data_IF_138750072563
#
_entry.id   IF_138750072563
#
_cell.length_a   1.000
_cell.length_b   1.000
_cell.length_c   1.000
_cell.angle_alpha   90.00
_cell.angle_beta   90.00
_cell.angle_gamma   90.00
#
_symmetry.space_group_name_H-M   'P 1'
#
loop_
_entity.id
_entity.type
_entity.pdbx_description
1 polymer ?
#
# COMPACT_ATOMS: atom_id res chain seq x y z
N UNK A 1 -13.93 -8.27 6.73
CA UNK A 1 -14.92 -7.52 5.87
C UNK A 1 -14.35 -5.93 5.40
N UNK A 2 -13.13 -5.84 6.62
CA UNK A 2 -12.05 -4.33 5.49
C UNK A 2 -11.45 -4.48 4.62
N UNK A 3 -10.09 -5.76 5.13
CA UNK A 3 -9.50 -6.24 3.71
C UNK A 3 -10.13 -6.64 2.88
N UNK A 4 -11.37 -7.59 2.57
CA UNK A 4 -11.93 -7.58 1.62
C UNK A 4 -12.33 -6.19 0.78
N UNK A 5 -12.70 -5.49 1.53
CA UNK A 5 -12.75 -3.81 0.59
C UNK A 5 -11.59 -3.19 0.63
N UNK A 6 -10.81 -3.04 0.79
CA UNK A 6 -9.12 -2.65 0.52
C UNK A 6 -8.69 -3.76 -0.67
N UNK A 7 -8.63 -5.10 -0.48
CA UNK A 7 -8.50 -5.84 -1.79
C UNK A 7 -9.29 -4.94 -3.33
N UNK A 8 -10.89 -5.25 -2.81
CA UNK A 8 -11.85 -4.99 -4.23
C UNK A 8 -11.06 -3.66 -4.52
N UNK A 9 -10.76 -2.47 -4.10
CA UNK A 9 -10.90 -1.00 -4.33
C UNK A 9 -9.67 -1.08 -5.22
N UNK A 10 -8.77 -2.35 -4.81
CA UNK A 10 -7.29 -2.38 -6.22
C UNK A 10 -7.62 -3.17 -7.05
N UNK A 11 -8.56 -4.15 -7.42
CA UNK A 11 -8.94 -4.72 -8.01
C UNK A 11 -9.72 -4.26 -9.41
N UNK A 12 -10.49 -3.33 -8.98
CA UNK A 12 -11.44 -1.65 -9.46
C UNK A 12 -10.41 -0.85 -9.84
N UNK A 13 -9.17 -0.74 -9.44
CA UNK A 13 -8.62 0.34 -10.09
C UNK A 13 -8.88 1.63 -9.53
N UNK A 14 -9.96 1.69 -8.45
CA UNK A 14 -10.37 2.97 -8.17
C UNK A 14 -9.63 3.89 -7.81
N UNK A 15 -9.19 4.86 -8.67
CA UNK A 15 -7.87 5.99 -7.89
C UNK A 15 -8.37 7.22 -7.28
N UNK A 16 -9.93 7.19 -7.13
CA UNK A 16 -10.01 7.91 -6.03
C UNK A 16 -10.00 7.60 -4.10
N UNK A 17 -9.77 6.55 -4.31
CA UNK A 17 -9.13 5.78 -3.11
C UNK A 17 -7.75 5.64 -2.22
N UNK A 18 -6.56 6.62 -3.54
CA UNK A 18 -5.44 5.92 -3.22
C UNK A 18 -4.59 7.24 -2.41
N UNK A 19 -5.65 8.30 -1.79
CA UNK A 19 -5.03 8.91 -0.86
C UNK A 19 -5.41 8.23 0.66
N UNK A 20 -6.80 7.50 0.62
CA UNK A 20 -6.99 6.64 1.41
C UNK A 20 -6.46 5.46 1.78
N UNK A 21 -5.83 5.00 0.71
CA UNK A 21 -4.75 3.74 0.76
C UNK A 21 -3.20 3.97 1.63
N UNK A 22 -3.17 5.22 1.17
CA UNK A 22 -1.50 5.95 1.38
C UNK A 22 -1.86 6.22 2.86
N UNK A 23 -3.24 6.56 3.37
CA UNK A 23 -3.26 6.55 4.39
C UNK A 23 -2.88 5.66 5.42
N UNK A 24 -3.55 4.50 5.62
CA UNK A 24 -3.31 3.09 5.92
C UNK A 24 -2.17 2.39 5.71
N UNK A 25 -1.45 2.63 4.72
CA UNK A 25 -0.16 2.12 4.86
C UNK A 25 0.91 3.16 5.78
N UNK A 26 0.52 4.17 6.20
CA UNK A 26 1.38 5.24 6.69
C UNK A 26 0.78 4.85 8.75
N UNK A 27 -0.30 3.89 8.88
CA UNK A 27 -0.71 4.33 10.46
C UNK A 27 -0.30 3.39 11.16
N UNK A 28 0.49 3.63 12.09
CA UNK A 28 1.09 2.93 12.77
C UNK A 28 0.11 2.37 13.84
N UNK A 29 -0.86 2.29 13.66
CA UNK A 29 -1.75 2.01 14.40
C UNK A 29 -3.32 0.61 13.98
N UNK A 30 -2.69 0.33 12.70
CA UNK A 30 -2.81 -0.33 11.79
C UNK A 30 -2.23 -1.89 11.55
N UNK A 31 -3.10 -2.95 11.78
CA UNK A 31 -2.13 -4.37 11.50
C UNK A 31 -1.91 -4.39 10.54
N UNK A 32 -0.64 -5.03 10.52
CA UNK A 32 0.50 -5.54 9.48
C UNK A 32 -0.55 -5.55 7.93
N UNK A 33 -1.56 -7.24 8.30
CA UNK A 33 -1.88 -7.25 7.50
C UNK A 33 -2.80 -6.74 6.70
N UNK A 34 -3.79 -5.52 7.38
CA UNK A 34 -4.64 -4.64 6.68
C UNK A 34 -3.38 -3.27 5.96
N UNK A 35 -2.39 -3.15 6.72
CA UNK A 35 -1.11 -2.23 5.72
C UNK A 35 -0.90 -2.55 4.67
N UNK A 36 -0.08 -4.08 4.53
CA UNK A 36 -0.05 -4.48 3.56
C UNK A 36 -1.23 -4.93 2.29
N UNK A 37 -2.45 -5.30 2.59
CA UNK A 37 -3.09 -5.40 1.64
C UNK A 37 -3.81 -3.91 1.21
N UNK A 38 -3.36 -2.99 1.69
CA UNK A 38 -3.65 -1.67 1.08
C UNK A 38 -2.99 -1.02 0.29
N UNK A 39 -1.16 -1.71 0.42
CA UNK A 39 0.01 -1.12 -0.41
C UNK A 39 -0.14 -1.92 -1.52
N UNK A 40 -0.79 -3.70 -1.83
CA UNK A 40 -0.84 -4.18 -2.81
C UNK A 40 -2.26 -3.85 -3.51
N UNK A 41 -2.97 -3.10 -3.15
CA UNK A 41 -4.00 -2.37 -3.66
C UNK A 41 -3.44 -1.21 -4.31
N UNK A 42 -2.65 -0.68 -3.87
CA UNK A 42 -1.75 0.99 -4.24
C UNK A 42 -1.02 0.23 -5.58
N UNK A 43 -0.08 -1.03 -5.38
CA UNK A 43 0.22 -1.28 -6.61
C UNK A 43 -0.72 -1.88 -7.75
N UNK A 44 -1.78 -2.78 -7.57
CA UNK A 44 -2.58 -2.60 -8.39
C UNK A 44 -3.49 -1.96 -9.25
N UNK A 45 -3.64 -0.57 -8.46
CA UNK A 45 -3.64 0.73 -8.91
C UNK A 45 -3.33 1.39 -9.69
N UNK A 46 -1.67 1.22 -9.72
CA UNK A 46 -0.50 2.09 -10.73
C UNK A 46 -0.67 3.43 -10.66
N UNK A 47 -1.43 4.14 -9.22
CA UNK A 47 -1.32 5.69 -9.29
C UNK A 47 0.14 5.86 -9.13
N UNK A 48 0.91 6.52 -9.41
CA UNK A 48 2.60 7.05 -9.32
C UNK A 48 2.43 7.61 -7.68
N UNK A 49 0.97 8.25 -6.87
CA UNK A 49 1.45 9.04 -5.97
C UNK A 49 1.70 8.52 -5.32
N UNK A 50 1.69 6.77 -5.14
CA UNK A 50 1.93 5.96 -4.03
C UNK A 50 2.92 5.55 -3.73
N UNK A 51 4.29 5.66 -4.92
CA UNK A 51 5.42 5.55 -4.89
C UNK A 51 6.16 5.90 -4.25
N UNK A 52 6.29 7.41 -3.47
CA UNK A 52 6.77 8.30 -2.66
C UNK A 52 6.49 7.32 -1.16
N UNK A 53 5.38 6.93 -0.65
CA UNK A 53 4.87 6.91 0.02
C UNK A 53 5.40 5.45 0.59
N UNK A 54 5.31 4.08 -0.49
CA UNK A 54 6.25 3.01 -0.74
C UNK A 54 7.68 3.26 -0.43
N UNK A 55 8.09 3.97 -1.10
CA UNK A 55 9.57 4.38 -0.93
C UNK A 55 10.14 4.41 0.63
N UNK A 56 9.19 5.14 1.19
CA UNK A 56 9.42 5.74 2.58
C UNK A 56 9.52 4.39 3.23
N UNK A 57 8.25 3.42 3.08
CA UNK A 57 8.31 2.37 4.03
C UNK A 57 9.74 1.60 3.75
N UNK A 58 10.09 1.76 2.73
CA UNK A 58 11.19 0.53 1.84
C UNK A 58 12.05 1.13 2.68
N UNK A 59 12.73 2.40 2.98
CA UNK A 59 13.73 3.11 3.60
C UNK A 59 13.72 3.23 5.20
N UNK A 60 12.58 2.54 5.52
CA UNK A 60 12.40 2.49 6.95
C UNK A 60 12.74 1.06 7.65
N UNK A 61 14.26 0.72 8.15
CA UNK A 61 14.56 -0.08 8.36
C UNK A 61 13.73 -0.77 9.63
N UNK A 62 13.07 -0.02 10.35
CA UNK A 62 11.85 -0.87 11.44
C UNK A 62 10.79 -0.79 10.80
N UNK A 63 10.55 -0.57 9.85
CA UNK A 63 8.92 -1.06 9.36
C UNK A 63 8.78 -2.31 9.12
N UNK A 64 8.13 -3.17 9.54
CA UNK A 64 7.48 -4.62 9.10
C UNK A 64 7.11 -4.60 8.24
N UNK A 65 6.76 -4.26 6.99
CA UNK A 65 6.71 -3.94 5.61
C UNK A 65 7.79 -3.66 4.73
N UNK A 66 8.96 -3.29 5.52
CA UNK A 66 10.00 -2.79 4.54
C UNK A 66 10.19 -4.13 3.20
N UNK A 67 10.24 -5.26 3.60
CA UNK A 67 10.62 -6.10 2.04
C UNK A 67 9.14 -6.24 1.38
N UNK A 68 8.30 -6.14 1.70
CA UNK A 68 7.02 -6.09 0.86
C UNK A 68 6.98 -4.91 -0.06
N UNK A 69 7.76 -3.80 1.04
CA UNK A 69 7.28 -2.32 -0.10
C UNK A 69 8.39 -2.16 -0.76
N UNK A 70 9.89 -3.03 -0.50
CA UNK A 70 10.47 -3.55 -1.74
C UNK A 70 10.04 -3.62 -3.13
N UNK A 71 9.66 -5.13 -2.62
CA UNK A 71 8.98 -6.25 -3.79
C UNK A 71 7.80 -5.09 -4.52
N UNK A 72 7.33 -4.92 -3.99
CA UNK A 72 5.94 -3.96 -4.18
C UNK A 72 6.60 -2.95 -5.46
N UNK A 73 7.74 -2.01 -4.98
CA UNK A 73 8.00 -1.25 -6.04
C UNK A 73 8.81 -1.83 -7.10
N UNK A 74 9.25 -3.19 -7.08
CA UNK A 74 9.78 -3.76 -8.08
C UNK A 74 8.51 -4.06 -9.61
N UNK A 75 7.18 -4.43 -8.84
CA UNK A 75 6.05 -4.37 -9.50
C UNK A 75 5.58 -3.47 -9.81
N UNK A 76 6.23 -1.96 -10.10
CA UNK A 76 5.89 -0.98 -10.00
C UNK A 76 6.50 -0.44 -10.94
N UNK A 77 7.80 -1.08 -12.00
CA UNK A 77 8.37 -0.54 -12.81
C UNK A 77 8.19 -1.25 -14.37
#
# INVERSE_FOLDING_TARGET
VRKEVITALGYYKERKVVDSLISIIKSRNEEREIRFEAMASLVRIGDERAVIHIEGIARNSMDELRSDAEEALERFR
#
